data_IF_221240273793
#
_entry.id   IF_221240273793
#
_cell.length_a   1.000
_cell.length_b   1.000
_cell.length_c   1.000
_cell.angle_alpha   90.00
_cell.angle_beta   90.00
_cell.angle_gamma   90.00
#
_symmetry.space_group_name_H-M   'P 1'
#
loop_
_entity.id
_entity.type
_entity.pdbx_description
1 polymer ?
#
# COMPACT_ATOMS: atom_id res chain seq x y z
N UNK A 1 -30.57 8.17 1.65
CA UNK A 1 -28.77 8.03 1.40
C UNK A 1 -28.80 7.11 -0.04
N UNK A 2 -27.87 8.07 -0.64
CA UNK A 2 -28.18 7.37 -2.46
C UNK A 2 -26.80 5.77 -2.18
N UNK A 3 -27.94 4.94 -2.65
CA UNK A 3 -26.60 3.32 -2.59
C UNK A 3 -25.71 3.19 -3.44
N UNK A 4 -25.79 3.82 -4.62
CA UNK A 4 -24.45 4.70 -5.17
C UNK A 4 -23.39 4.95 -4.32
N UNK A 5 -23.20 5.86 -3.34
CA UNK A 5 -22.30 6.39 -2.71
C UNK A 5 -21.88 5.67 -1.36
N UNK A 6 -22.71 4.78 -0.97
CA UNK A 6 -22.42 3.72 0.06
C UNK A 6 -21.38 2.65 -1.15
N UNK A 7 -21.58 2.15 -2.24
CA UNK A 7 -21.13 1.11 -2.77
C UNK A 7 -19.76 1.63 -3.42
N UNK A 8 -19.66 3.12 -3.85
CA UNK A 8 -18.41 3.74 -4.12
C UNK A 8 -17.49 3.81 -2.74
N UNK A 9 -18.04 4.19 -1.40
CA UNK A 9 -17.28 3.85 -0.12
C UNK A 9 -16.66 2.63 0.09
N UNK A 10 -17.48 1.62 -0.37
CA UNK A 10 -16.85 0.30 -0.19
C UNK A 10 -16.15 0.00 -0.86
N UNK A 11 -16.17 0.39 -2.08
CA UNK A 11 -15.09 -0.02 -2.84
C UNK A 11 -13.37 0.83 -2.42
N UNK A 12 -13.74 1.98 -2.40
CA UNK A 12 -12.50 2.91 -1.85
C UNK A 12 -11.86 1.80 -0.36
N UNK A 13 -13.14 1.56 0.34
CA UNK A 13 -12.36 1.36 1.51
C UNK A 13 -11.86 -0.44 1.63
N UNK A 14 -12.24 -0.98 0.88
CA UNK A 14 -11.77 -2.06 0.66
C UNK A 14 -10.40 -2.02 -0.17
N UNK A 15 -10.42 -1.25 -1.45
CA UNK A 15 -9.17 -1.38 -2.15
C UNK A 15 -7.91 -0.57 -1.15
N UNK A 16 -8.58 0.56 -0.08
CA UNK A 16 -7.55 1.40 0.83
C UNK A 16 -6.68 0.03 1.70
N UNK A 17 -7.44 -0.97 2.19
CA UNK A 17 -7.24 -1.95 2.74
C UNK A 17 -6.24 -2.78 2.43
N UNK A 18 -6.20 -3.14 0.71
CA UNK A 18 -5.52 -3.74 -0.28
C UNK A 18 -4.40 -3.29 -0.46
N UNK A 19 -4.33 -1.82 -0.61
CA UNK A 19 -3.34 -1.14 -0.83
C UNK A 19 -2.23 -0.98 0.45
N UNK A 20 -2.71 -0.82 1.87
CA UNK A 20 -2.12 -1.03 2.91
C UNK A 20 -1.79 -2.28 3.21
N UNK A 21 -2.18 -3.32 3.26
CA UNK A 21 -1.63 -4.51 3.38
C UNK A 21 -0.75 -4.70 2.17
N UNK A 22 -0.41 -4.99 0.79
CA UNK A 22 0.47 -5.01 0.06
C UNK A 22 1.47 -4.33 0.06
N UNK A 23 1.39 -3.11 0.61
CA UNK A 23 2.86 -2.14 0.78
C UNK A 23 3.49 -2.40 2.53
N UNK A 24 2.62 -2.74 3.48
CA UNK A 24 3.52 -3.58 4.39
C UNK A 24 3.97 -4.56 4.06
N UNK A 25 3.80 -5.74 3.49
CA UNK A 25 3.99 -7.16 2.89
C UNK A 25 5.84 -6.66 2.00
N UNK A 26 5.75 -5.84 0.79
CA UNK A 26 6.99 -5.28 0.20
C UNK A 26 7.86 -4.68 1.17
N UNK A 27 7.19 -3.60 2.13
CA UNK A 27 7.89 -3.05 3.07
C UNK A 27 8.76 -4.32 4.04
N UNK A 28 7.94 -5.30 4.81
CA UNK A 28 8.53 -6.24 5.36
C UNK A 28 9.54 -6.74 5.13
N UNK A 29 9.22 -7.65 3.49
CA UNK A 29 10.18 -8.12 2.55
C UNK A 29 11.54 -7.79 2.74
N UNK A 30 11.53 -6.68 1.97
CA UNK A 30 12.70 -5.48 1.45
C UNK A 30 13.44 -5.22 3.21
N UNK A 31 12.76 -5.13 4.28
CA UNK A 31 13.59 -4.62 5.37
C UNK A 31 13.90 -6.02 6.05
N UNK A 32 13.22 -7.01 6.23
CA UNK A 32 14.27 -8.17 6.06
C UNK A 32 15.33 -8.60 5.35
N UNK A 33 14.95 -8.34 4.24
CA UNK A 33 16.58 -8.84 3.51
C UNK A 33 17.41 -7.82 3.24
N UNK A 34 17.53 -6.91 3.79
CA UNK A 34 18.28 -5.75 4.20
C UNK A 34 19.01 -5.73 5.40
N UNK A 35 18.04 -6.80 6.38
CA UNK A 35 18.65 -6.96 7.81
C UNK A 35 18.72 -5.70 8.35
N UNK A 36 17.67 -5.13 8.28
CA UNK A 36 16.67 -4.19 9.41
C UNK A 36 16.35 -4.39 10.76
N UNK A 37 16.77 -4.04 11.96
CA UNK A 37 16.22 -4.70 12.76
C UNK A 37 14.96 -4.57 13.45
N UNK A 38 13.88 -5.03 13.32
CA UNK A 38 12.71 -5.30 13.92
C UNK A 38 11.89 -4.75 12.57
N UNK A 39 12.08 -5.50 11.43
CA UNK A 39 11.54 -5.43 10.32
C UNK A 39 10.13 -4.94 10.17
N UNK A 40 8.88 -5.66 11.14
CA UNK A 40 7.71 -5.56 11.24
C UNK A 40 7.09 -4.23 11.80
N UNK A 41 7.78 -3.57 12.64
CA UNK A 41 7.83 -2.11 13.39
C UNK A 41 8.04 -1.08 11.77
N UNK A 42 9.07 -1.35 11.33
CA UNK A 42 9.19 -0.58 9.91
C UNK A 42 8.29 -0.68 8.93
N UNK A 43 7.74 -1.99 8.58
CA UNK A 43 6.49 -2.17 7.82
C UNK A 43 5.31 -1.25 8.35
N UNK A 44 5.42 -1.29 9.74
CA UNK A 44 4.11 -0.86 10.12
C UNK A 44 4.31 1.14 10.42
N UNK A 45 5.46 1.13 10.51
CA UNK A 45 5.91 2.79 10.46
C UNK A 45 5.58 3.54 8.68
N UNK A 46 5.64 1.94 7.81
CA UNK A 46 6.05 2.50 6.27
C UNK A 46 4.12 2.72 5.99
N UNK A 47 3.05 1.99 6.37
CA UNK A 47 1.93 2.01 6.03
C UNK A 47 0.94 3.11 7.13
N UNK A 48 2.20 3.71 7.84
CA UNK A 48 1.34 4.86 9.08
C UNK A 48 1.55 6.30 8.43
N UNK A 49 0.39 7.17 9.47
CA UNK A 49 0.74 8.39 8.95
C UNK A 49 -0.10 9.08 7.69
N UNK A 50 -0.99 10.28 7.49
CA UNK A 50 -1.91 10.67 6.74
C UNK A 50 -0.77 11.04 5.62
N UNK A 51 0.58 11.67 5.22
CA UNK A 51 1.13 12.01 4.68
C UNK A 51 1.88 11.11 4.28
N UNK A 52 2.06 9.97 4.20
CA UNK A 52 2.87 9.31 3.65
C UNK A 52 4.21 9.19 4.55
N UNK A 53 4.46 10.36 5.46
CA UNK A 53 5.86 10.62 5.83
C UNK A 53 6.47 9.15 6.64
N UNK A 54 5.76 8.32 6.99
CA UNK A 54 6.79 6.84 7.77
C UNK A 54 7.05 6.35 6.63
N UNK A 55 6.40 6.04 5.38
CA UNK A 55 7.44 5.30 4.29
C UNK A 55 8.53 6.27 3.67
N UNK A 56 8.05 7.57 3.60
CA UNK A 56 9.42 8.18 3.46
C UNK A 56 10.36 8.13 4.34
N UNK A 57 10.23 7.87 5.50
CA UNK A 57 10.70 7.67 6.84
C UNK A 57 12.01 6.14 6.70
N UNK A 58 11.10 5.62 6.47
CA UNK A 58 11.27 3.99 6.12
C UNK A 58 12.68 3.99 5.11
N UNK A 59 12.43 5.31 4.21
CA UNK A 59 12.93 4.85 2.74
C UNK A 59 14.22 5.53 3.01
N UNK A 60 14.44 6.51 3.76
CA UNK A 60 15.74 7.30 4.23
C UNK A 60 16.20 6.42 4.66
N UNK A 61 16.25 5.35 5.83
CA UNK A 61 16.37 4.29 6.98
C UNK A 61 17.39 3.87 6.17
N UNK A 62 16.58 2.61 5.03
CA UNK A 62 16.70 1.53 4.59
C UNK A 62 18.13 2.03 4.01
N UNK A 63 18.83 3.42 3.01
CA UNK A 63 19.69 3.24 2.39
C UNK A 63 20.91 3.13 3.26
N UNK A 64 21.16 2.94 4.64
CA UNK A 64 21.94 2.19 5.58
C UNK A 64 22.65 1.07 5.17
N UNK A 65 21.94 0.53 4.38
CA UNK A 65 21.77 -1.08 4.49
C UNK A 65 21.35 -1.52 3.00
N UNK A 66 23.05 -2.42 2.86
CA UNK A 66 22.86 -3.05 1.55
C UNK A 66 21.46 -4.35 0.98
N UNK A 67 21.27 -4.47 0.06
CA UNK A 67 19.93 -5.14 -0.65
C UNK A 67 20.94 -6.46 -0.76
N UNK A 68 19.99 -7.70 0.05
CA UNK A 68 20.94 -9.35 -0.47
C UNK A 68 19.09 -9.62 -0.59
N UNK A 69 18.98 -9.33 -1.82
CA UNK A 69 17.56 -9.83 -2.18
C UNK A 69 17.94 -11.37 -2.85
N UNK A 70 17.08 -12.53 -2.34
CA UNK A 70 16.60 -13.59 -3.14
C UNK A 70 15.73 -13.46 -4.36
N UNK A 71 15.97 -14.26 -5.37
CA UNK A 71 15.12 -14.44 -6.29
C UNK A 71 13.67 -15.09 -6.10
N UNK A 72 13.64 -15.57 -5.20
CA UNK A 72 12.37 -16.33 -4.06
C UNK A 72 10.99 -15.06 -3.72
N UNK A 73 12.59 -14.40 -2.60
CA UNK A 73 11.69 -12.65 -2.29
C UNK A 73 11.44 -11.85 -3.41
N UNK A 74 12.50 -11.45 -4.17
CA UNK A 74 12.10 -10.53 -5.41
C UNK A 74 10.34 -11.20 -6.05
N UNK A 75 10.17 -12.37 -6.51
CA UNK A 75 8.93 -12.85 -7.10
C UNK A 75 8.05 -12.24 -6.21
N UNK A 76 7.79 -12.63 -4.78
CA UNK A 76 7.02 -12.22 -3.56
C UNK A 76 6.44 -10.53 -3.95
N UNK A 77 7.55 -9.96 -4.07
CA UNK A 77 7.52 -8.26 -3.77
C UNK A 77 7.21 -7.56 -5.39
N UNK A 78 7.15 -8.43 -6.56
CA UNK A 78 6.70 -8.18 -8.07
C UNK A 78 4.88 -8.75 -7.98
N UNK A 79 4.79 -9.78 -6.64
CA UNK A 79 3.01 -10.06 -6.67
C UNK A 79 2.66 -9.23 -6.17
N UNK A 80 3.50 -8.84 -4.82
CA UNK A 80 2.52 -7.62 -3.82
C UNK A 80 2.32 -6.35 -4.61
N UNK A 81 3.72 -6.01 -5.41
CA UNK A 81 3.38 -5.38 -6.56
C UNK A 81 2.54 -4.66 -7.16
N UNK A 82 1.96 -5.78 -8.20
CA UNK A 82 0.86 -5.66 -9.27
C UNK A 82 -0.34 -5.84 -8.34
N UNK A 83 -0.10 -6.21 -7.37
CA UNK A 83 -1.58 -6.14 -6.38
C UNK A 83 -1.84 -5.23 -5.93
N UNK A 84 -1.02 -4.35 -5.29
CA UNK A 84 -1.04 -2.76 -5.15
C UNK A 84 -1.21 -2.27 -6.47
N UNK A 85 -0.71 -2.15 -7.57
CA UNK A 85 -1.25 -1.10 -8.67
C UNK A 85 -2.53 -1.16 -8.81
N UNK A 86 -3.04 -2.61 -8.77
CA UNK A 86 -4.51 -3.31 -9.05
C UNK A 86 -5.58 -2.32 -8.04
N UNK A 87 -5.23 -2.76 -6.79
CA UNK A 87 -5.86 -2.05 -6.00
C UNK A 87 -5.90 -0.36 -6.17
N UNK A 88 -4.37 0.13 -6.65
CA UNK A 88 -4.53 1.92 -6.83
C UNK A 88 -5.28 1.92 -7.81
N UNK A 89 -5.41 1.33 -8.61
CA UNK A 89 -6.52 1.98 -9.71
C UNK A 89 -7.82 1.26 -9.49
N UNK A 90 -8.30 0.18 -8.53
CA UNK A 90 -9.70 0.35 -8.14
C UNK A 90 -10.17 1.43 -7.08
N UNK A 91 -9.06 1.98 -6.51
CA UNK A 91 -9.55 3.17 -5.79
C UNK A 91 -9.69 4.23 -6.22
N UNK A 92 -8.76 4.69 -7.31
CA UNK A 92 -9.42 5.43 -8.78
C UNK A 92 -10.60 5.72 -9.07
N UNK A 93 -11.25 4.31 -9.66
CA UNK A 93 -12.34 3.78 -10.13
C UNK A 93 -13.43 4.34 -9.30
N UNK A 94 -13.14 3.73 -8.16
CA UNK A 94 -14.16 4.16 -6.74
C UNK A 94 -14.39 5.72 -6.33
N UNK A 95 -13.47 6.54 -6.13
CA UNK A 95 -13.66 7.83 -6.27
C UNK A 95 -13.95 8.50 -7.44
N UNK A 96 -13.67 8.12 -8.51
CA UNK A 96 -14.52 8.48 -9.91
C UNK A 96 -16.26 8.79 -9.50
N UNK A 97 -16.42 6.90 -9.61
CA UNK A 97 -17.78 6.85 -9.22
C UNK A 97 -18.11 7.57 -8.27
N UNK A 98 -17.36 8.01 -7.10
CA UNK A 98 -18.10 8.49 -5.72
C UNK A 98 -18.33 10.12 -6.03
N UNK A 99 -17.43 10.48 -6.95
CA UNK A 99 -17.82 12.08 -7.12
C UNK A 99 -19.14 12.46 -8.38
N UNK A 100 -18.81 11.60 -9.78
CA UNK A 100 -20.14 11.25 -10.27
C UNK A 100 -21.65 11.22 -10.01
N UNK A 101 -21.73 10.18 -8.69
CA UNK A 101 -22.78 10.20 -8.10
C UNK A 101 -23.23 11.24 -7.45
N UNK A 102 -22.10 12.35 -6.55
CA UNK A 102 -22.43 13.27 -5.78
C UNK A 102 -23.02 14.73 -6.43
N UNK A 103 -22.63 14.32 -8.12
CA UNK A 103 -22.33 15.57 -8.74
C UNK A 103 -23.97 15.62 -9.54
N UNK A 104 -23.94 14.19 -10.18
CA UNK A 104 -25.56 14.33 -10.68
C UNK A 104 -26.78 13.27 -10.01
N UNK A 105 -26.20 13.33 -8.48
CA UNK A 105 -27.64 12.72 -7.68
C UNK A 105 -27.56 13.41 -6.33
#
# INVERSE_FOLDING_TARGET
MNIFIIISLLICFISAIGIAYNLNKIVYIDAKNRGIKRAKLWSFIAIGGQSSEGLILYLINRRKYPSNIDIKDKEKIDFHKRRLYIFLATIFIGFVLLIATVIFF
#
